data_IF_544285628038
#
_entry.id   IF_544285628038
#
_cell.length_a   1.000
_cell.length_b   1.000
_cell.length_c   1.000
_cell.angle_alpha   90.00
_cell.angle_beta   90.00
_cell.angle_gamma   90.00
#
_symmetry.space_group_name_H-M   'P 1'
#
loop_
_entity.id
_entity.type
_entity.pdbx_description
1 polymer ?
#
# COMPACT_ATOMS: atom_id res chain seq x y z
N UNK A 1 1.68 -0.84 -11.16
CA UNK A 1 2.59 -1.64 -11.66
C UNK A 1 2.52 -2.49 -12.79
N UNK A 2 3.10 -3.47 -13.24
CA UNK A 2 3.08 -4.30 -14.52
C UNK A 2 1.63 -4.81 -15.01
N UNK A 3 0.72 -5.17 -14.02
CA UNK A 3 -0.18 -5.43 -13.84
C UNK A 3 -1.88 -4.22 -14.24
N UNK A 4 -1.07 -3.49 -13.69
CA UNK A 4 -2.35 -1.75 -13.82
C UNK A 4 -0.76 -0.89 -13.78
N UNK A 5 -0.61 -0.57 -15.25
CA UNK A 5 0.19 0.63 -15.94
C UNK A 5 -0.16 2.38 -15.26
N UNK A 6 -1.05 2.28 -15.03
CA UNK A 6 -1.51 3.76 -14.66
C UNK A 6 -1.79 4.04 -12.93
N UNK A 7 -2.21 2.62 -12.32
CA UNK A 7 -2.19 2.84 -11.18
C UNK A 7 -3.86 3.44 -10.26
N UNK A 8 -3.05 4.01 -8.75
CA UNK A 8 -4.12 4.64 -8.13
C UNK A 8 -3.37 5.90 -7.58
N UNK A 9 -4.24 6.97 -7.37
CA UNK A 9 -4.07 7.97 -6.91
C UNK A 9 -4.46 8.73 -5.71
N UNK A 10 -3.60 9.45 -4.67
CA UNK A 10 -3.98 10.03 -3.64
C UNK A 10 -3.83 11.59 -3.99
N UNK A 11 -5.26 12.20 -4.01
CA UNK A 11 -4.64 13.47 -4.52
C UNK A 11 -5.10 14.55 -3.79
N UNK A 12 -5.44 14.11 -2.28
CA UNK A 12 -5.72 14.67 -0.57
C UNK A 12 -4.31 15.21 -0.15
N UNK A 13 -3.60 16.62 -0.01
CA UNK A 13 -1.85 16.48 0.47
C UNK A 13 -2.05 16.48 1.58
N UNK A 14 -2.83 16.38 3.09
CA UNK A 14 -2.80 15.97 4.16
C UNK A 14 -2.49 14.57 3.99
N UNK A 15 -3.48 13.74 3.03
CA UNK A 15 -3.00 12.22 3.36
C UNK A 15 -1.92 12.07 2.97
N UNK A 16 -1.04 12.76 1.57
CA UNK A 16 0.08 12.47 1.01
C UNK A 16 1.12 12.17 1.59
N UNK A 17 1.42 14.01 2.38
CA UNK A 17 2.59 14.33 3.40
C UNK A 17 2.35 12.92 4.69
N UNK A 18 0.75 12.37 4.71
CA UNK A 18 0.61 11.77 6.19
C UNK A 18 1.46 10.45 5.52
N UNK A 19 1.04 9.66 4.50
CA UNK A 19 1.52 8.46 3.92
C UNK A 19 3.14 8.52 4.44
N UNK A 20 3.36 9.82 3.54
CA UNK A 20 5.10 9.96 3.11
C UNK A 20 6.06 9.41 4.52
N UNK A 21 5.33 10.37 5.55
CA UNK A 21 5.44 10.75 6.66
C UNK A 21 6.20 8.71 7.01
N UNK A 22 4.35 8.74 7.37
CA UNK A 22 4.32 7.28 8.31
C UNK A 22 5.37 6.06 7.09
N UNK A 23 5.66 6.22 6.00
CA UNK A 23 6.14 5.03 5.57
C UNK A 23 7.73 5.50 5.46
N UNK A 24 8.11 6.09 5.76
CA UNK A 24 9.55 6.90 6.25
C UNK A 24 9.92 6.74 7.46
N UNK A 25 9.04 6.45 8.62
CA UNK A 25 9.15 6.17 10.17
C UNK A 25 8.81 5.21 10.72
N UNK A 26 7.77 4.30 9.72
CA UNK A 26 7.61 2.86 10.00
C UNK A 26 6.25 3.47 11.44
N UNK A 27 5.53 4.04 11.20
CA UNK A 27 4.61 4.45 11.55
C UNK A 27 3.22 4.19 11.16
N UNK A 28 2.21 4.00 12.43
CA UNK A 28 0.86 3.69 11.64
C UNK A 28 -0.32 4.87 11.24
N UNK A 29 -0.51 4.68 9.97
CA UNK A 29 -1.70 6.03 9.51
C UNK A 29 -2.80 5.17 9.02
N UNK A 30 -3.95 5.98 9.23
CA UNK A 30 -5.26 5.87 8.35
C UNK A 30 -5.59 7.02 7.94
N UNK A 31 -6.26 7.19 6.62
CA UNK A 31 -6.71 8.41 6.19
C UNK A 31 -7.94 8.31 4.91
N UNK A 32 -8.61 9.20 4.82
CA UNK A 32 -9.30 8.89 3.42
C UNK A 32 -8.58 9.72 2.09
N UNK A 33 -9.08 9.84 1.03
CA UNK A 33 -8.58 9.72 -0.29
C UNK A 33 -9.68 9.48 -1.61
N UNK A 34 -10.13 10.31 -1.88
CA UNK A 34 -10.89 9.97 -3.17
C UNK A 34 -11.79 8.72 -2.59
N UNK A 35 -12.69 9.17 -1.54
CA UNK A 35 -13.59 8.24 -1.00
C UNK A 35 -12.60 6.64 -0.76
N UNK A 36 -11.30 6.76 -0.63
CA UNK A 36 -10.55 5.19 -0.93
C UNK A 36 -9.90 5.82 1.23
N UNK A 37 -10.20 4.28 1.51
CA UNK A 37 -9.57 4.35 2.73
C UNK A 37 -7.72 3.95 2.60
N UNK A 38 -6.65 4.63 2.75
CA UNK A 38 -5.96 4.11 2.78
C UNK A 38 -5.00 4.19 4.53
N UNK A 39 -3.91 3.01 4.10
CA UNK A 39 -3.34 2.68 5.57
C UNK A 39 -2.09 2.17 4.82
N UNK A 40 -1.20 2.94 6.48
CA UNK A 40 0.16 2.89 6.43
C UNK A 40 0.21 1.83 7.75
N UNK A 41 0.86 0.58 8.15
CA UNK A 41 1.40 -0.30 9.14
C UNK A 41 2.08 -1.41 9.14
N UNK A 42 2.66 -1.71 9.96
CA UNK A 42 3.69 -3.25 10.05
C UNK A 42 2.83 -4.05 9.67
N UNK A 43 3.35 -5.16 8.95
CA UNK A 43 2.99 -6.52 8.24
C UNK A 43 3.89 -7.40 7.83
N UNK A 44 4.19 -8.18 9.24
CA UNK A 44 5.54 -9.20 9.13
C UNK A 44 6.33 -8.68 9.81
N UNK A 45 8.24 -8.56 9.29
CA UNK A 45 8.77 -8.31 9.17
C UNK A 45 9.11 -6.31 8.68
N UNK A 46 7.95 -5.68 7.83
CA UNK A 46 7.74 -5.11 6.61
C UNK A 46 7.14 -3.98 6.92
N UNK A 47 6.82 -2.80 6.34
CA UNK A 47 5.84 -1.89 6.31
C UNK A 47 4.96 -2.70 4.87
N UNK A 48 3.46 -2.03 5.50
CA UNK A 48 1.90 -2.14 4.24
C UNK A 48 2.18 -0.79 4.24
N UNK A 49 1.84 -0.15 2.71
CA UNK A 49 0.47 0.59 2.26
C UNK A 49 -0.32 -0.32 1.08
N UNK A 50 -1.57 0.04 1.77
CA UNK A 50 -3.13 -0.68 1.22
C UNK A 50 -4.08 0.18 1.00
N UNK A 51 -4.97 0.06 0.74
CA UNK A 51 -6.48 0.67 0.44
C UNK A 51 -7.47 0.55 1.31
N UNK A 52 -7.06 -0.36 2.23
CA UNK A 52 -8.30 -0.73 3.53
C UNK A 52 -7.69 0.05 4.22
N UNK A 53 -8.77 -0.40 5.94
CA UNK A 53 -8.43 0.87 6.71
C UNK A 53 -7.53 -0.76 8.11
N UNK A 54 -7.50 -1.70 7.91
CA UNK A 54 -7.12 -3.07 8.50
C UNK A 54 -5.71 -3.24 7.64
N UNK A 55 -4.55 -3.53 8.22
CA UNK A 55 -3.49 -3.84 7.63
C UNK A 55 -3.19 -5.83 7.27
N UNK A 56 -1.91 -5.82 7.26
CA UNK A 56 -1.92 -7.53 6.73
C UNK A 56 -3.04 -8.11 6.18
N UNK A 57 -3.92 -7.62 5.40
CA UNK A 57 -5.54 -8.23 4.86
C UNK A 57 -4.99 -8.84 3.06
N UNK A 58 -5.44 -10.07 3.08
CA UNK A 58 -5.31 -10.64 1.68
C UNK A 58 -6.17 -10.09 0.80
N UNK A 59 -7.21 -9.33 1.00
CA UNK A 59 -8.51 -9.18 0.00
C UNK A 59 -8.02 -7.45 -0.38
N UNK A 60 -7.16 -7.01 -0.42
CA UNK A 60 -7.07 -5.40 -1.05
C UNK A 60 -6.41 -6.21 -2.59
N UNK A 61 -6.82 -4.79 -3.13
CA UNK A 61 -6.47 -4.78 -4.78
C UNK A 61 -5.34 -4.11 -5.05
N UNK A 62 -4.85 -3.28 -4.10
CA UNK A 62 -3.55 -2.46 -4.19
C UNK A 62 -3.20 -2.35 -2.77
N UNK A 63 -2.05 -3.36 -2.88
CA UNK A 63 -0.95 -3.29 -1.60
C UNK A 63 -0.16 -3.30 -2.06
N UNK A 64 1.31 -2.73 -1.16
CA UNK A 64 2.60 -3.04 -1.18
C UNK A 64 3.34 -3.53 0.40
N UNK A 65 3.94 -4.20 0.15
CA UNK A 65 4.42 -4.74 1.38
C UNK A 65 5.92 -5.08 1.53
N UNK A 66 6.83 -3.97 1.24
CA UNK A 66 7.92 -4.50 0.95
C UNK A 66 9.13 -4.95 2.48
N UNK A 67 9.58 -5.56 2.37
CA UNK A 67 10.59 -6.52 3.37
C UNK A 67 9.48 -7.31 4.45
N UNK A 68 7.86 -7.27 3.69
CA UNK A 68 7.32 -8.18 4.51
C UNK A 68 7.34 -9.60 5.29
N UNK A 69 8.58 -10.42 4.30
CA UNK A 69 9.68 -11.29 5.02
C UNK A 69 8.75 -13.02 4.46
N UNK A 70 7.62 -12.71 3.63
CA UNK A 70 7.29 -13.81 2.80
C UNK A 70 6.99 -13.57 1.73
N UNK A 71 5.75 -14.75 1.05
CA UNK A 71 5.62 -13.95 -0.95
C UNK A 71 4.61 -13.12 -0.71
N UNK A 72 3.91 -12.41 0.15
CA UNK A 72 3.03 -12.21 0.36
C UNK A 72 2.90 -10.58 -0.23
N UNK A 73 4.31 -9.98 -1.00
CA UNK A 73 4.23 -8.97 -0.88
C UNK A 73 3.33 -7.54 -1.38
N UNK A 74 2.17 -8.21 -2.13
CA UNK A 74 0.83 -7.38 -2.03
C UNK A 74 0.77 -7.34 -4.05
N UNK A 75 -0.19 -6.69 -4.21
CA UNK A 75 -0.13 -6.52 -5.72
C UNK A 75 -1.05 -5.11 -6.39
N UNK A 76 -0.57 -4.90 -7.56
CA UNK A 76 -1.44 -3.71 -7.98
C UNK A 76 -2.35 -4.08 -9.07
N UNK A 77 -3.38 -4.06 -8.72
CA UNK A 77 -5.00 -4.80 -9.70
C UNK A 77 -4.82 -5.93 -9.52
N UNK A 78 -4.83 -6.56 -8.35
CA UNK A 78 -4.43 -8.19 -7.78
C UNK A 78 -4.29 -8.22 -6.42
N UNK A 79 -4.89 -9.33 -5.83
CA UNK A 79 -5.05 -9.97 -4.37
C UNK A 79 -3.97 -9.40 -3.40
N UNK A 80 -4.01 -8.78 -2.19
CA UNK A 80 -2.68 -8.57 -1.45
C UNK A 80 -1.78 -9.62 -1.37
N UNK A 81 -2.50 -11.01 -1.26
CA UNK A 81 -1.58 -12.29 -0.61
C UNK A 81 -1.37 -13.55 -2.30
N UNK A 82 -0.43 -14.19 -2.25
CA UNK A 82 -0.75 -14.67 -3.73
C UNK A 82 -0.76 -14.10 -4.40
N UNK A 83 -0.19 -13.11 -4.66
CA UNK A 83 0.13 -12.20 -6.03
C UNK A 83 0.81 -12.79 -6.90
N UNK A 84 1.07 -13.01 -8.41
CA UNK A 84 2.19 -13.33 -9.19
C UNK A 84 3.15 -12.11 -9.11
N UNK A 85 4.55 -12.36 -9.26
CA UNK A 85 5.32 -11.18 -9.29
C UNK A 85 5.25 -10.70 -10.55
N UNK A 86 5.43 -9.26 -9.79
CA UNK A 86 5.44 -7.98 -10.61
C UNK A 86 6.42 -6.65 -10.08
N UNK A 87 6.76 -5.44 -10.94
CA UNK A 87 6.98 -4.02 -10.18
C UNK A 87 6.01 -3.71 -9.86
N UNK A 88 6.43 -3.35 -8.75
CA UNK A 88 5.23 -1.89 -8.53
C UNK A 88 6.02 -0.85 -7.69
N UNK A 89 5.56 0.34 -7.65
CA UNK A 89 5.83 1.44 -7.47
C UNK A 89 5.14 2.60 -7.13
N UNK A 90 5.51 3.16 -5.96
CA UNK A 90 4.77 4.50 -5.20
C UNK A 90 5.70 5.34 -5.47
N UNK A 91 5.35 6.57 -5.95
CA UNK A 91 5.79 7.68 -6.13
C UNK A 91 5.01 8.49 -5.43
N UNK A 92 5.74 9.95 -4.81
CA UNK A 92 5.09 11.47 -4.14
C UNK A 92 5.42 12.37 -5.26
N UNK A 93 4.75 13.50 -5.99
CA UNK A 93 4.70 14.17 -6.67
C UNK A 93 4.32 15.84 -5.40
#
# INVERSE_FOLDING_TARGET
GSYDTIGITVTNQTTVNAIAAALRTSTAYTGISNGITWSVGTCGSGIELSETNTICQCSTTYTIRPCIGNGNWGGINRTGCGSPSQVMTVSFQ
#
